data_IF_959293831751
#
_entry.id   IF_959293831751
#
_cell.length_a   1.000
_cell.length_b   1.000
_cell.length_c   1.000
_cell.angle_alpha   90.00
_cell.angle_beta   90.00
_cell.angle_gamma   90.00
#
_symmetry.space_group_name_H-M   'P 1'
#
loop_
_entity.id
_entity.type
_entity.pdbx_description
1 polymer ?
2 non-polymer ?
3 non-polymer ?
4 water ?
#
# COMPACT_ATOMS: atom_id res chain seq x y z
N UNK A 10 -6.24 13.76 8.41
CA UNK A 10 -6.34 14.76 9.47
C UNK A 10 -5.64 14.26 10.73
N UNK A 11 -5.97 14.86 11.86
CA UNK A 11 -5.36 14.52 13.13
C UNK A 11 -6.24 13.65 14.01
N UNK A 12 -7.45 13.32 13.57
CA UNK A 12 -8.39 12.55 14.37
C UNK A 12 -8.77 11.25 13.66
N UNK A 13 -7.79 10.60 13.05
CA UNK A 13 -7.97 9.31 12.39
C UNK A 13 -7.44 8.22 13.31
N UNK A 14 -8.11 7.07 13.33
CA UNK A 14 -7.66 5.92 14.13
C UNK A 14 -7.36 4.74 13.21
N UNK A 15 -6.35 3.95 13.58
CA UNK A 15 -5.91 2.82 12.79
C UNK A 15 -5.90 1.57 13.67
N UNK A 16 -6.53 0.50 13.19
CA UNK A 16 -6.63 -0.75 13.92
C UNK A 16 -6.52 -1.90 12.95
N UNK A 17 -6.04 -3.06 13.40
CA UNK A 17 -6.05 -4.24 12.53
C UNK A 17 -7.47 -4.66 12.23
N UNK A 18 -7.66 -5.24 11.04
CA UNK A 18 -8.96 -5.80 10.67
C UNK A 18 -9.31 -7.01 11.53
N UNK A 19 -10.55 -7.05 12.02
CA UNK A 19 -11.09 -8.13 12.85
C UNK A 19 -11.84 -9.15 12.00
N UNK A 20 -11.61 -10.44 12.27
CA UNK A 20 -12.37 -11.50 11.63
C UNK A 20 -13.88 -11.27 11.79
N UNK A 21 -14.62 -11.50 10.71
CA UNK A 21 -16.05 -11.24 10.66
C UNK A 21 -16.40 -9.86 10.15
N UNK A 22 -15.50 -8.90 10.28
CA UNK A 22 -15.68 -7.57 9.73
C UNK A 22 -15.61 -7.61 8.20
N UNK A 23 -16.41 -6.82 7.51
CA UNK A 23 -16.27 -6.75 6.06
C UNK A 23 -14.88 -6.28 5.64
N UNK A 24 -14.39 -6.86 4.57
CA UNK A 24 -13.12 -6.47 3.97
C UNK A 24 -13.41 -5.31 3.03
N UNK A 25 -12.73 -4.14 3.17
CA UNK A 25 -13.03 -2.98 2.31
C UNK A 25 -12.42 -3.12 0.92
N UNK A 26 -13.07 -3.96 0.10
CA UNK A 26 -12.55 -4.20 -1.24
C UNK A 26 -12.60 -2.92 -2.08
N UNK A 27 -13.63 -2.09 -1.88
CA UNK A 27 -13.68 -0.79 -2.55
C UNK A 27 -12.36 -0.06 -2.40
N UNK A 28 -11.82 -0.01 -1.17
CA UNK A 28 -10.55 0.67 -0.96
C UNK A 28 -9.38 -0.11 -1.55
N UNK A 29 -9.26 -1.40 -1.22
CA UNK A 29 -8.13 -2.19 -1.70
C UNK A 29 -8.03 -2.16 -3.22
N UNK A 30 -9.18 -2.18 -3.90
CA UNK A 30 -9.19 -2.19 -5.36
C UNK A 30 -8.76 -0.85 -5.95
N UNK A 31 -8.79 0.24 -5.17
CA UNK A 31 -8.24 1.49 -5.68
C UNK A 31 -6.74 1.37 -5.89
N UNK A 32 -6.09 0.52 -5.09
CA UNK A 32 -4.64 0.36 -5.12
C UNK A 32 -4.18 -0.84 -5.94
N UNK A 33 -5.05 -1.83 -6.14
CA UNK A 33 -4.70 -3.05 -6.86
C UNK A 33 -5.94 -3.54 -7.60
N UNK A 34 -5.95 -3.49 -8.94
CA UNK A 34 -7.17 -3.80 -9.69
C UNK A 34 -7.56 -5.28 -9.66
N UNK A 35 -6.74 -6.16 -9.08
CA UNK A 35 -6.98 -7.59 -9.13
C UNK A 35 -7.46 -8.06 -7.76
N UNK A 36 -8.76 -8.38 -7.66
CA UNK A 36 -9.28 -8.96 -6.43
C UNK A 36 -8.61 -10.29 -6.11
N UNK A 37 -8.12 -10.99 -7.13
CA UNK A 37 -7.43 -12.25 -6.90
C UNK A 37 -6.09 -12.02 -6.21
N UNK A 38 -5.32 -11.05 -6.71
CA UNK A 38 -4.05 -10.73 -6.07
C UNK A 38 -4.25 -10.18 -4.65
N UNK A 39 -5.29 -9.37 -4.45
CA UNK A 39 -5.57 -8.85 -3.12
C UNK A 39 -5.81 -10.00 -2.14
N UNK A 40 -6.75 -10.90 -2.49
CA UNK A 40 -7.06 -12.01 -1.60
C UNK A 40 -5.83 -12.88 -1.33
N UNK A 41 -4.88 -12.94 -2.27
CA UNK A 41 -3.70 -13.76 -2.05
C UNK A 41 -2.79 -13.17 -0.97
N UNK A 42 -2.53 -11.86 -1.02
CA UNK A 42 -1.70 -11.35 0.07
C UNK A 42 -2.49 -11.06 1.33
N UNK A 43 -3.83 -11.09 1.27
CA UNK A 43 -4.57 -11.11 2.53
C UNK A 43 -4.39 -12.43 3.27
N UNK A 44 -4.03 -13.50 2.55
CA UNK A 44 -3.84 -14.80 3.19
C UNK A 44 -2.73 -14.77 4.22
N UNK A 45 -1.56 -14.25 3.83
CA UNK A 45 -0.40 -14.25 4.70
C UNK A 45 -0.05 -12.88 5.24
N UNK A 46 -0.75 -11.84 4.79
CA UNK A 46 -0.50 -10.48 5.24
C UNK A 46 -1.42 -10.08 6.38
N UNK A 47 -1.27 -8.83 6.80
CA UNK A 47 -2.05 -8.24 7.87
C UNK A 47 -2.70 -6.97 7.36
N UNK A 48 -4.02 -6.89 7.50
CA UNK A 48 -4.79 -5.75 7.00
C UNK A 48 -5.10 -4.79 8.15
N UNK A 49 -4.90 -3.51 7.90
CA UNK A 49 -5.14 -2.45 8.87
C UNK A 49 -6.15 -1.46 8.28
N UNK A 50 -7.03 -0.94 9.12
CA UNK A 50 -8.12 -0.09 8.68
C UNK A 50 -8.00 1.27 9.36
N UNK A 51 -8.10 2.34 8.56
CA UNK A 51 -8.08 3.70 9.08
C UNK A 51 -9.51 4.23 9.13
N UNK A 52 -9.95 4.65 10.31
CA UNK A 52 -11.32 5.09 10.53
C UNK A 52 -11.35 6.58 10.88
N UNK A 53 -12.37 7.27 10.38
CA UNK A 53 -12.59 8.69 10.69
C UNK A 53 -14.08 8.92 10.84
N UNK A 54 -14.50 9.42 12.01
CA UNK A 54 -15.90 9.55 12.35
C UNK A 54 -16.67 8.30 11.94
N UNK A 55 -16.14 7.15 12.37
CA UNK A 55 -16.72 5.82 12.31
C UNK A 55 -16.62 5.18 10.92
N UNK A 56 -16.16 5.90 9.90
CA UNK A 56 -16.11 5.38 8.54
C UNK A 56 -14.71 4.88 8.21
N UNK A 57 -14.62 3.76 7.51
CA UNK A 57 -13.34 3.26 7.02
C UNK A 57 -12.97 4.07 5.78
N UNK A 58 -11.94 4.90 5.89
CA UNK A 58 -11.53 5.77 4.80
C UNK A 58 -10.16 5.42 4.24
N UNK A 59 -9.50 4.42 4.78
CA UNK A 59 -8.19 4.04 4.26
C UNK A 59 -7.80 2.70 4.83
N UNK A 60 -6.74 2.13 4.26
CA UNK A 60 -6.28 0.81 4.66
C UNK A 60 -4.88 0.58 4.13
N UNK A 61 -4.18 -0.37 4.73
CA UNK A 61 -2.95 -0.91 4.15
C UNK A 61 -2.79 -2.38 4.53
N UNK A 62 -1.99 -3.08 3.74
CA UNK A 62 -1.67 -4.48 3.94
C UNK A 62 -0.15 -4.64 4.04
N UNK A 63 0.30 -5.24 5.14
CA UNK A 63 1.70 -5.61 5.32
C UNK A 63 1.88 -7.08 4.97
N UNK A 64 2.93 -7.38 4.20
CA UNK A 64 3.14 -8.71 3.62
C UNK A 64 4.60 -9.11 3.79
N UNK A 65 4.91 -9.92 4.80
CA UNK A 65 6.32 -10.32 5.01
C UNK A 65 6.88 -11.13 3.86
N UNK A 66 8.12 -10.79 3.46
CA UNK A 66 8.91 -11.66 2.59
C UNK A 66 9.65 -12.74 3.36
N UNK A 67 10.14 -12.35 4.53
CA UNK A 67 11.04 -13.17 5.33
C UNK A 67 11.24 -12.43 6.63
N UNK A 68 12.23 -12.81 7.44
CA UNK A 68 12.39 -12.14 8.72
C UNK A 68 12.83 -10.69 8.54
N UNK A 69 13.65 -10.41 7.52
CA UNK A 69 14.25 -9.09 7.38
C UNK A 69 13.32 -8.07 6.72
N UNK A 70 12.53 -8.48 5.70
CA UNK A 70 11.80 -7.53 4.86
C UNK A 70 10.30 -7.77 4.94
N UNK A 71 9.54 -6.69 5.10
CA UNK A 71 8.10 -6.77 4.90
C UNK A 71 7.71 -5.70 3.90
N UNK A 72 6.61 -5.95 3.19
CA UNK A 72 6.23 -5.16 2.04
C UNK A 72 4.84 -4.57 2.26
N UNK A 73 4.68 -3.31 1.89
CA UNK A 73 3.36 -2.70 1.79
C UNK A 73 2.79 -3.16 0.46
N UNK A 74 1.97 -4.22 0.48
CA UNK A 74 1.38 -4.72 -0.75
C UNK A 74 0.21 -3.86 -1.22
N UNK A 75 -0.37 -3.06 -0.33
CA UNK A 75 -1.56 -2.30 -0.68
C UNK A 75 -1.67 -1.14 0.29
N UNK A 76 -1.89 0.07 -0.23
CA UNK A 76 -2.18 1.21 0.61
C UNK A 76 -3.14 2.11 -0.15
N UNK A 77 -4.25 2.48 0.49
CA UNK A 77 -5.28 3.23 -0.23
C UNK A 77 -5.99 4.20 0.69
N UNK A 78 -6.44 5.32 0.11
CA UNK A 78 -7.25 6.30 0.81
C UNK A 78 -8.46 6.59 -0.06
N UNK A 79 -9.64 6.64 0.56
CA UNK A 79 -10.88 6.95 -0.15
C UNK A 79 -10.70 8.16 -1.05
N UNK A 80 -11.28 8.09 -2.26
CA UNK A 80 -11.11 9.17 -3.23
C UNK A 80 -11.58 10.51 -2.69
N UNK A 81 -12.65 10.54 -1.89
CA UNK A 81 -13.13 11.81 -1.35
C UNK A 81 -12.17 12.43 -0.35
N UNK A 82 -11.26 11.64 0.22
CA UNK A 82 -10.37 12.08 1.30
C UNK A 82 -8.91 12.16 0.87
N UNK A 83 -8.61 12.01 -0.41
CA UNK A 83 -7.21 12.02 -0.79
C UNK A 83 -6.66 13.45 -0.75
N UNK A 84 -5.32 13.55 -0.74
CA UNK A 84 -4.61 14.83 -0.80
C UNK A 84 -4.99 15.73 0.38
N UNK A 85 -5.24 15.09 1.53
CA UNK A 85 -5.42 15.81 2.78
C UNK A 85 -4.45 15.31 3.83
N UNK A 86 -3.41 14.55 3.44
CA UNK A 86 -2.42 14.05 4.35
C UNK A 86 -2.71 12.72 5.02
N UNK A 87 -3.83 12.06 4.70
CA UNK A 87 -4.13 10.78 5.36
C UNK A 87 -3.11 9.71 4.96
N UNK A 88 -2.73 9.66 3.68
CA UNK A 88 -1.75 8.67 3.26
C UNK A 88 -0.45 8.77 4.03
N UNK A 89 0.03 9.99 4.26
CA UNK A 89 1.24 10.16 5.06
C UNK A 89 1.09 9.65 6.48
N UNK A 90 -0.08 9.89 7.08
CA UNK A 90 -0.34 9.34 8.40
C UNK A 90 -0.31 7.82 8.37
N UNK A 91 -0.88 7.21 7.31
CA UNK A 91 -0.83 5.76 7.17
C UNK A 91 0.62 5.28 7.07
N UNK A 92 1.44 5.95 6.24
CA UNK A 92 2.81 5.49 6.06
C UNK A 92 3.61 5.54 7.37
N UNK A 93 3.43 6.60 8.16
CA UNK A 93 4.03 6.67 9.48
C UNK A 93 3.61 5.50 10.36
N UNK A 94 2.33 5.13 10.30
CA UNK A 94 1.84 4.03 11.11
C UNK A 94 2.44 2.70 10.65
N UNK A 95 2.57 2.50 9.33
CA UNK A 95 3.17 1.27 8.81
C UNK A 95 4.60 1.13 9.32
N UNK A 96 5.36 2.22 9.27
CA UNK A 96 6.75 2.21 9.71
C UNK A 96 6.86 1.75 11.15
N UNK A 97 5.95 2.22 12.01
CA UNK A 97 6.01 1.80 13.41
C UNK A 97 5.63 0.33 13.56
N UNK A 98 4.60 -0.12 12.83
CA UNK A 98 4.17 -1.51 12.95
C UNK A 98 5.27 -2.47 12.49
N UNK A 99 5.98 -2.11 11.43
CA UNK A 99 7.02 -2.99 10.90
C UNK A 99 8.21 -3.06 11.85
N UNK A 100 8.60 -1.91 12.41
CA UNK A 100 9.63 -1.88 13.44
C UNK A 100 9.23 -2.72 14.64
N UNK A 101 7.96 -2.62 15.06
CA UNK A 101 7.53 -3.34 16.25
C UNK A 101 7.59 -4.85 16.05
N UNK A 102 7.49 -5.32 14.80
CA UNK A 102 7.64 -6.74 14.52
C UNK A 102 9.08 -7.11 14.15
N UNK A 103 10.03 -6.21 14.39
CA UNK A 103 11.47 -6.46 14.25
C UNK A 103 11.89 -6.66 12.79
N UNK A 104 11.16 -6.10 11.83
CA UNK A 104 11.66 -6.05 10.47
C UNK A 104 12.78 -5.02 10.36
N UNK A 105 13.71 -5.27 9.45
CA UNK A 105 14.81 -4.35 9.17
C UNK A 105 14.59 -3.52 7.91
N UNK A 106 13.85 -4.03 6.92
CA UNK A 106 13.56 -3.26 5.70
C UNK A 106 12.06 -3.25 5.44
N UNK A 107 11.58 -2.10 4.99
CA UNK A 107 10.20 -1.92 4.56
C UNK A 107 10.22 -1.59 3.08
N UNK A 108 9.43 -2.31 2.29
CA UNK A 108 9.46 -2.17 0.85
C UNK A 108 8.08 -1.79 0.35
N UNK A 109 8.05 -0.98 -0.71
CA UNK A 109 6.80 -0.70 -1.42
C UNK A 109 7.11 -0.61 -2.91
N UNK A 110 6.20 -1.16 -3.72
CA UNK A 110 6.37 -1.12 -5.16
C UNK A 110 5.24 -0.40 -5.86
N UNK A 111 5.54 0.54 -6.75
CA UNK A 111 4.49 1.25 -7.46
C UNK A 111 4.82 1.26 -8.96
N UNK A 112 3.90 1.82 -9.76
CA UNK A 112 4.08 1.77 -11.20
C UNK A 112 5.05 2.81 -11.71
N UNK A 113 5.66 2.52 -12.87
CA UNK A 113 6.59 3.49 -13.45
C UNK A 113 5.90 4.82 -13.76
N UNK A 114 4.61 4.79 -14.05
CA UNK A 114 3.86 6.00 -14.38
C UNK A 114 3.38 6.77 -13.16
N UNK A 115 3.57 6.22 -11.96
CA UNK A 115 3.03 6.78 -10.71
C UNK A 115 4.00 7.80 -10.11
N UNK A 116 4.31 8.84 -10.90
CA UNK A 116 5.37 9.76 -10.51
C UNK A 116 4.99 10.58 -9.28
N UNK A 117 3.70 10.91 -9.11
CA UNK A 117 3.27 11.52 -7.86
C UNK A 117 3.55 10.66 -6.64
N UNK A 118 3.25 9.35 -6.73
CA UNK A 118 3.53 8.46 -5.62
C UNK A 118 5.02 8.31 -5.36
N UNK A 119 5.84 8.32 -6.41
CA UNK A 119 7.29 8.26 -6.19
C UNK A 119 7.77 9.42 -5.31
N UNK A 120 7.16 10.60 -5.45
CA UNK A 120 7.46 11.69 -4.52
C UNK A 120 7.06 11.30 -3.09
N UNK A 121 5.81 10.89 -2.90
CA UNK A 121 5.27 10.72 -1.54
C UNK A 121 6.08 9.70 -0.74
N UNK A 122 6.38 8.55 -1.33
CA UNK A 122 7.10 7.53 -0.58
C UNK A 122 8.51 8.01 -0.23
N UNK A 123 9.16 8.72 -1.15
CA UNK A 123 10.49 9.23 -0.83
C UNK A 123 10.43 10.29 0.26
N UNK A 124 9.40 11.13 0.25
CA UNK A 124 9.20 12.10 1.33
C UNK A 124 9.22 11.42 2.70
N UNK A 125 8.69 10.20 2.80
CA UNK A 125 8.63 9.50 4.08
C UNK A 125 9.77 8.51 4.29
N UNK A 126 10.80 8.56 3.45
CA UNK A 126 12.04 7.87 3.76
C UNK A 126 12.38 6.70 2.87
N UNK A 127 11.54 6.38 1.89
CA UNK A 127 11.83 5.28 0.98
C UNK A 127 12.82 5.72 -0.09
N UNK A 128 13.80 4.87 -0.38
CA UNK A 128 14.75 5.10 -1.45
C UNK A 128 14.37 4.24 -2.64
N UNK A 129 14.55 4.74 -3.85
CA UNK A 129 14.32 3.90 -5.02
C UNK A 129 15.44 2.88 -5.12
N UNK A 130 15.09 1.58 -5.19
CA UNK A 130 16.16 0.58 -5.16
C UNK A 130 16.15 -0.42 -6.30
N UNK A 131 15.00 -0.69 -6.92
CA UNK A 131 14.92 -1.80 -7.87
C UNK A 131 13.86 -1.52 -8.92
N UNK A 132 14.09 -2.04 -10.14
CA UNK A 132 13.08 -2.03 -11.20
C UNK A 132 12.70 -3.48 -11.51
N UNK A 133 11.41 -3.75 -11.56
CA UNK A 133 10.87 -5.04 -11.98
C UNK A 133 10.28 -4.87 -13.39
N UNK A 134 11.08 -5.19 -14.41
CA UNK A 134 10.65 -4.95 -15.79
C UNK A 134 9.44 -5.80 -16.15
N UNK A 135 8.43 -5.15 -16.73
CA UNK A 135 7.21 -5.82 -17.20
C UNK A 135 6.44 -6.54 -16.09
N UNK A 136 6.61 -6.10 -14.84
CA UNK A 136 5.86 -6.71 -13.75
C UNK A 136 4.35 -6.61 -13.98
N UNK A 137 3.86 -5.41 -14.31
CA UNK A 137 2.43 -5.23 -14.49
C UNK A 137 1.95 -5.88 -15.77
N UNK A 138 2.77 -5.84 -16.82
CA UNK A 138 2.40 -6.54 -18.06
C UNK A 138 2.26 -8.04 -17.81
N UNK A 139 3.13 -8.61 -16.98
CA UNK A 139 3.10 -10.05 -16.76
C UNK A 139 1.99 -10.46 -15.79
N UNK A 140 1.65 -9.62 -14.82
CA UNK A 140 0.78 -10.02 -13.73
C UNK A 140 -0.63 -9.50 -13.83
N UNK A 141 -0.93 -8.61 -14.78
CA UNK A 141 -2.29 -8.14 -14.99
C UNK A 141 -2.64 -8.30 -16.45
N UNK A 142 -3.81 -8.83 -16.77
CA UNK A 142 -4.15 -9.10 -18.17
C UNK A 142 -4.34 -7.83 -19.00
N UNK A 143 -5.10 -6.87 -18.47
CA UNK A 143 -5.33 -5.64 -19.21
C UNK A 143 -4.25 -4.60 -18.90
N UNK A 144 -3.73 -3.91 -19.91
CA UNK A 144 -2.72 -2.88 -19.64
C UNK A 144 -3.29 -1.77 -18.77
N UNK A 145 -2.40 -1.10 -18.05
CA UNK A 145 -2.76 -0.04 -17.11
C UNK A 145 -2.06 1.23 -17.51
N UNK A 146 -2.76 2.37 -17.44
CA UNK A 146 -2.25 3.64 -17.91
C UNK A 146 -2.48 4.74 -16.88
N UNK A 147 -1.53 5.67 -16.81
CA UNK A 147 -1.57 6.81 -15.90
C UNK A 147 -0.93 7.99 -16.58
N UNK A 148 -1.60 9.13 -16.61
CA UNK A 148 -1.01 10.36 -17.15
C UNK A 148 -0.58 10.17 -18.59
N UNK A 149 -1.25 9.26 -19.30
CA UNK A 149 -0.90 8.97 -20.68
C UNK A 149 0.35 8.14 -20.84
N UNK A 150 0.87 7.59 -19.75
CA UNK A 150 2.03 6.68 -19.75
C UNK A 150 1.53 5.29 -19.46
N UNK A 151 1.99 4.31 -20.21
CA UNK A 151 1.63 2.92 -19.92
C UNK A 151 2.39 2.45 -18.69
N UNK A 152 1.68 1.79 -17.78
CA UNK A 152 2.25 1.31 -16.53
C UNK A 152 2.66 -0.15 -16.73
N UNK A 153 3.92 -0.37 -17.11
CA UNK A 153 4.42 -1.72 -17.40
C UNK A 153 5.32 -2.27 -16.30
N UNK A 154 6.13 -1.43 -15.66
CA UNK A 154 7.18 -1.90 -14.77
C UNK A 154 6.88 -1.48 -13.34
N UNK A 155 7.37 -2.25 -12.38
CA UNK A 155 7.24 -1.88 -10.98
C UNK A 155 8.52 -1.21 -10.51
N UNK A 156 8.40 -0.06 -9.88
CA UNK A 156 9.50 0.61 -9.19
C UNK A 156 9.45 0.23 -7.73
N UNK A 157 10.51 -0.40 -7.23
CA UNK A 157 10.55 -0.86 -5.85
C UNK A 157 11.35 0.12 -5.02
N UNK A 158 10.78 0.56 -3.89
CA UNK A 158 11.46 1.45 -2.97
C UNK A 158 11.61 0.78 -1.62
N UNK A 159 12.68 1.12 -0.90
CA UNK A 159 13.07 0.42 0.30
C UNK A 159 13.46 1.42 1.37
N UNK A 160 13.01 1.17 2.58
CA UNK A 160 13.35 2.00 3.72
C UNK A 160 14.05 1.12 4.75
N UNK A 161 15.24 1.54 5.19
CA UNK A 161 15.91 0.84 6.28
C UNK A 161 15.29 1.28 7.60
N UNK A 162 14.79 0.33 8.37
CA UNK A 162 14.05 0.65 9.58
C UNK A 162 14.98 0.76 10.79
#
# INVERSE_FOLDING_TARGET
MAHHHHHHMKDNITIHPHTAGTPIPYDLLLLADPSKELIDQYLTSGELYLAKYNNEIIGCYVLYPWDFETTEIKNIAVAEKFQNQGIGGQLLKDVILKAKNKFYKKLVIGTGNSSTGQLYLYQKYGFRITDIRKNFFKDNYPEPIWENGIECTDMILLTMEL
#
